data_IF_828010971628
#
_entry.id   IF_828010971628
#
_cell.length_a   1.000
_cell.length_b   1.000
_cell.length_c   1.000
_cell.angle_alpha   90.00
_cell.angle_beta   90.00
_cell.angle_gamma   90.00
#
_symmetry.space_group_name_H-M   'P 1'
#
loop_
_entity.id
_entity.type
_entity.pdbx_description
1 polymer ?
#
# COMPACT_ATOMS: atom_id res chain seq x y z
N UNK A 1 -16.41 4.16 7.79
CA UNK A 1 -14.78 3.63 7.10
C UNK A 1 -13.86 4.87 7.59
N UNK A 2 -12.89 4.08 8.61
CA UNK A 2 -12.73 5.16 9.44
C UNK A 2 -10.87 5.50 8.54
N UNK A 3 -10.41 6.65 8.37
CA UNK A 3 -9.40 7.17 7.66
C UNK A 3 -7.85 6.87 9.08
N UNK A 4 -6.84 6.61 8.79
CA UNK A 4 -5.91 6.33 9.46
C UNK A 4 -5.81 7.26 10.73
N UNK A 5 -5.35 6.76 12.06
CA UNK A 5 -6.18 8.03 13.28
C UNK A 5 -4.30 7.99 13.66
N UNK A 6 -4.73 9.70 13.49
CA UNK A 6 -3.25 10.10 13.91
C UNK A 6 -2.63 9.55 15.54
N UNK A 7 -1.40 8.62 15.58
CA UNK A 7 -0.50 7.89 16.56
C UNK A 7 -0.35 6.77 16.47
N UNK A 8 -1.48 6.50 14.98
CA UNK A 8 -1.29 4.75 14.95
C UNK A 8 -0.12 4.23 13.49
N UNK A 9 0.12 3.47 13.63
CA UNK A 9 1.03 2.94 12.33
C UNK A 9 -0.13 1.51 11.97
N UNK A 10 0.23 2.13 10.15
CA UNK A 10 -0.49 0.90 9.66
C UNK A 10 1.07 0.10 8.45
N UNK A 11 0.31 -0.16 7.80
CA UNK A 11 0.69 -1.36 6.84
C UNK A 11 -0.14 -1.00 5.72
N UNK A 12 0.72 -0.30 4.58
CA UNK A 12 0.10 0.02 3.55
C UNK A 12 0.73 -1.01 2.39
N UNK A 13 -0.08 -2.05 1.78
CA UNK A 13 -0.12 -2.84 0.44
C UNK A 13 -0.54 -2.18 -0.49
N UNK A 14 0.64 -1.63 -1.76
CA UNK A 14 0.16 -1.59 -3.28
C UNK A 14 0.03 -2.50 -4.34
N UNK A 15 -0.73 -2.64 -4.67
CA UNK A 15 -1.11 -3.08 -5.73
C UNK A 15 -1.02 -2.17 -6.98
N UNK A 16 -0.13 -2.64 -7.73
CA UNK A 16 0.11 -1.77 -9.07
C UNK A 16 0.22 -2.74 -10.77
N UNK A 17 0.08 -2.30 -11.79
CA UNK A 17 0.38 -2.70 -12.99
C UNK A 17 2.15 -2.67 -13.19
N UNK A 18 2.63 -3.48 -13.14
CA UNK A 18 4.28 -4.33 -13.46
C UNK A 18 4.82 -4.90 -14.45
N UNK A 19 4.70 -4.51 -15.93
CA UNK A 19 5.28 -5.46 -16.83
C UNK A 19 6.07 -6.05 -16.78
N UNK A 20 7.26 -5.82 -15.57
CA UNK A 20 8.48 -6.48 -14.98
C UNK A 20 8.09 -7.40 -14.22
N UNK A 21 7.79 -7.78 -13.86
CA UNK A 21 7.38 -8.91 -13.01
C UNK A 21 6.55 -10.16 -13.73
N UNK A 22 7.09 -11.58 -13.91
CA UNK A 22 6.86 -12.52 -14.43
C UNK A 22 5.87 -13.28 -13.65
N UNK A 23 4.35 -12.59 -13.72
CA UNK A 23 3.48 -13.40 -13.23
C UNK A 23 2.49 -13.07 -14.13
N UNK A 24 1.17 -14.24 -14.46
CA UNK A 24 -0.12 -14.28 -15.18
C UNK A 24 -0.56 -12.84 -15.14
N UNK A 25 -0.65 -12.32 -14.33
CA UNK A 25 -1.46 -10.94 -14.43
C UNK A 25 -0.46 -9.40 -14.31
N UNK A 26 1.20 -9.48 -14.18
CA UNK A 26 2.14 -8.36 -14.01
C UNK A 26 1.22 -7.46 -13.33
N UNK A 27 1.45 -8.01 -11.79
CA UNK A 27 0.77 -7.17 -10.71
C UNK A 27 1.77 -7.07 -10.10
N UNK A 28 2.17 -5.92 -9.74
CA UNK A 28 3.53 -5.70 -9.04
C UNK A 28 2.77 -5.23 -7.21
N UNK A 29 3.50 -6.21 -6.50
CA UNK A 29 3.39 -5.76 -4.61
C UNK A 29 4.35 -4.97 -3.76
N UNK A 30 3.77 -3.93 -3.52
CA UNK A 30 5.11 -3.09 -2.49
C UNK A 30 4.27 -3.17 -1.19
N UNK A 31 4.94 -2.82 0.26
CA UNK A 31 4.57 -3.01 1.31
C UNK A 31 5.53 -1.62 1.94
N UNK A 32 4.41 -0.30 2.40
CA UNK A 32 5.29 0.06 3.48
C UNK A 32 4.34 0.33 4.71
N UNK A 33 5.48 0.98 5.89
CA UNK A 33 4.61 1.48 6.97
C UNK A 33 4.26 2.89 6.84
N UNK A 34 3.22 3.27 6.79
CA UNK A 34 2.92 4.54 6.89
C UNK A 34 1.69 5.19 8.14
N UNK A 35 1.76 6.35 8.75
CA UNK A 35 1.10 7.11 9.27
C UNK A 35 0.35 7.86 8.86
N UNK A 36 -1.20 8.32 9.28
CA UNK A 36 -2.13 9.22 8.99
C UNK A 36 -1.05 10.86 8.59
N UNK A 37 0.06 11.15 8.47
CA UNK A 37 0.71 12.15 7.83
C UNK A 37 1.65 11.83 6.59
N UNK A 38 1.50 10.43 6.54
CA UNK A 38 2.43 9.73 5.32
C UNK A 38 1.96 10.06 3.89
N UNK A 39 3.05 10.81 2.95
CA UNK A 39 2.32 10.53 1.26
C UNK A 39 2.82 9.22 0.79
N UNK A 40 1.80 8.30 0.31
CA UNK A 40 2.07 7.25 -0.22
C UNK A 40 2.18 7.97 -2.23
N UNK A 41 3.24 8.03 -2.41
CA UNK A 41 3.37 8.12 -4.17
C UNK A 41 3.31 6.35 -4.80
N UNK A 42 2.77 6.63 -5.91
CA UNK A 42 1.96 5.37 -6.35
C UNK A 42 2.35 6.19 -7.99
N UNK A 43 3.16 5.58 -8.74
CA UNK A 43 3.32 5.96 -10.04
C UNK A 43 2.54 5.13 -10.92
N UNK A 44 1.54 5.50 -11.72
CA UNK A 44 0.46 4.85 -12.81
C UNK A 44 0.75 4.52 -14.22
N UNK A 45 1.21 3.70 -14.98
CA UNK A 45 0.78 3.29 -16.47
C UNK A 45 -0.16 4.18 -17.12
N UNK A 46 -0.22 4.51 -18.04
CA UNK A 46 -1.14 5.22 -19.05
C UNK A 46 -2.05 4.02 -18.81
N UNK A 47 -3.71 4.36 -18.65
CA UNK A 47 -4.24 3.83 -18.41
C UNK A 47 -4.63 2.64 -17.05
N UNK A 48 -3.45 2.72 -16.55
CA UNK A 48 -3.18 1.98 -15.08
C UNK A 48 -3.73 2.15 -14.45
N UNK A 49 -4.14 0.93 -13.27
CA UNK A 49 -4.90 1.02 -11.68
C UNK A 49 -3.80 1.09 -11.09
N UNK A 50 -4.14 1.42 -9.88
CA UNK A 50 -3.50 0.37 -8.59
C UNK A 50 -4.91 0.44 -7.66
N UNK A 51 -4.63 -0.09 -6.62
CA UNK A 51 -5.16 -0.56 -5.66
C UNK A 51 -4.54 -0.14 -4.25
N UNK A 52 -4.67 0.59 -3.07
CA UNK A 52 -4.22 0.21 -1.71
C UNK A 52 -5.06 -0.55 -0.49
N UNK A 53 -4.44 -1.73 -0.15
CA UNK A 53 -4.75 -2.07 1.21
C UNK A 53 -4.33 -1.66 2.46
N UNK A 54 -4.93 -1.04 3.62
CA UNK A 54 -4.40 -0.39 4.40
C UNK A 54 -4.66 -1.32 5.80
N UNK A 55 -3.84 -1.54 6.25
CA UNK A 55 -4.53 -2.01 7.79
C UNK A 55 -3.19 -1.47 8.95
N UNK A 56 -4.07 -1.74 10.33
CA UNK A 56 -3.30 -1.12 11.13
C UNK A 56 -1.96 -2.52 11.86
N UNK A 57 -1.28 -2.52 12.42
CA UNK A 57 0.27 -2.88 12.22
C UNK A 57 -0.31 -3.57 13.86
N UNK A 58 -0.31 -4.32 14.44
CA UNK A 58 -0.32 -4.30 15.47
C UNK A 58 0.48 -4.86 16.36
N UNK A 59 0.96 -3.68 17.35
CA UNK A 59 2.19 -3.38 18.25
C UNK A 59 1.66 -5.03 19.32
N UNK A 60 2.07 -6.58 19.08
CA UNK A 60 1.96 -6.98 20.32
C UNK A 60 3.04 -6.55 21.27
N UNK A 61 2.26 -6.26 22.46
CA UNK A 61 3.24 -5.34 23.69
C UNK A 61 3.69 -6.92 24.27
N UNK A 62 4.82 -7.32 24.07
CA UNK A 62 5.49 -8.51 25.26
C UNK A 62 5.73 -7.58 26.01
#
# INVERSE_FOLDING_TARGET
MGFPTAGQTYEATVYYDDPAVDTRTHVGVRRHQVTSGSLLQVALLESGEAAVWIQPIRTDLN
#
